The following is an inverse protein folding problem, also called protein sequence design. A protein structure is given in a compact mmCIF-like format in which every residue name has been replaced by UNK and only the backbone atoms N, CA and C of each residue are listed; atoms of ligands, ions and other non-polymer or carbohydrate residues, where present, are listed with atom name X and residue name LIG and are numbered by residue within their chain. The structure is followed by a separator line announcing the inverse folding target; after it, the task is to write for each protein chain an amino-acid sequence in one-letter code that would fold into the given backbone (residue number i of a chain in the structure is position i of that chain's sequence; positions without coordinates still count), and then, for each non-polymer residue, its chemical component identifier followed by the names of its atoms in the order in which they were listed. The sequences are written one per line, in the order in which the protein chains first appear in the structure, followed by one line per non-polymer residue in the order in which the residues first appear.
data_IF_436295150896
#
_entry.id   IF_436295150896
#
_cell.length_a   1.000
_cell.length_b   1.000
_cell.length_c   1.000
_cell.angle_alpha   90.00
_cell.angle_beta   90.00
_cell.angle_gamma   90.00
#
_symmetry.space_group_name_H-M   'P 1'
#
loop_
_entity.id
_entity.type
_entity.pdbx_description
1 polymer ?
#
# COMPACT_ATOMS: atom_id res chain seq x y z
N UNK A 1 17.10 0.23 -9.72
CA UNK A 1 16.62 0.20 -8.14
C UNK A 1 17.67 0.33 -7.26
N UNK A 2 17.23 1.54 -6.55
CA UNK A 2 17.85 1.72 -5.50
C UNK A 2 17.17 0.79 -4.44
N UNK A 3 17.93 -0.44 -3.85
CA UNK A 3 17.64 -0.97 -2.66
C UNK A 3 17.15 -0.30 -1.72
N UNK A 4 16.35 0.56 -1.04
CA UNK A 4 15.65 1.19 0.16
C UNK A 4 16.09 0.06 1.36
N UNK A 5 16.84 0.47 2.15
CA UNK A 5 16.87 -0.80 3.67
C UNK A 5 16.14 -0.62 4.25
N UNK A 6 14.90 -0.44 4.10
CA UNK A 6 13.63 -0.43 4.52
C UNK A 6 12.73 -2.00 4.78
N UNK A 7 12.68 -2.58 5.97
CA UNK A 7 11.86 -3.81 6.17
C UNK A 7 10.84 -3.22 7.47
N UNK A 8 9.75 -4.07 6.84
CA UNK A 8 8.26 -3.49 7.55
C UNK A 8 7.87 -5.09 8.10
N UNK A 9 7.48 -5.06 9.02
CA UNK A 9 6.98 -6.24 9.71
C UNK A 9 5.41 -6.35 10.06
N UNK A 10 5.21 -7.70 10.54
CA UNK A 10 3.65 -8.04 10.58
C UNK A 10 2.96 -7.70 8.81
N UNK A 11 1.22 -7.42 9.05
CA UNK A 11 0.63 -7.04 8.23
C UNK A 11 0.73 -5.60 7.49
N UNK A 12 2.20 -5.11 7.78
CA UNK A 12 2.17 -3.52 7.13
C UNK A 12 3.01 -4.01 5.95
N UNK A 13 2.61 -2.94 4.61
CA UNK A 13 2.80 -2.37 3.31
C UNK A 13 3.78 -1.37 3.14
N UNK A 14 5.30 -1.75 2.55
CA UNK A 14 5.61 -0.32 1.97
C UNK A 14 5.61 0.06 0.73
N UNK A 15 4.77 1.01 0.54
CA UNK A 15 4.45 1.12 -1.19
C UNK A 15 4.85 2.75 -1.29
N UNK A 16 5.14 2.35 -2.65
CA UNK A 16 5.68 3.85 -3.68
C UNK A 16 4.31 4.26 -4.21
N UNK A 17 4.24 5.58 -4.10
CA UNK A 17 2.61 6.22 -4.41
C UNK A 17 3.06 5.95 -5.85
N UNK A 18 1.92 6.03 -6.41
CA UNK A 18 1.91 6.27 -8.22
C UNK A 18 1.17 7.15 -8.33
N UNK A 19 1.78 8.25 -9.09
CA UNK A 19 1.49 9.46 -9.69
C UNK A 19 -0.18 9.51 -10.60
N UNK A 20 0.17 8.08 -10.86
CA UNK A 20 -1.24 7.86 -11.72
C UNK A 20 -1.76 6.58 -11.60
N UNK A 21 -3.40 6.54 -11.72
CA UNK A 21 -3.78 4.61 -11.31
C UNK A 21 -3.02 3.89 -12.54
N UNK A 22 -3.43 2.72 -12.58
CA UNK A 22 -3.18 1.57 -13.50
C UNK A 22 -4.27 2.42 -14.50
N UNK A 23 -3.56 1.53 -15.63
CA UNK A 23 -4.38 1.49 -16.83
C UNK A 23 -5.25 0.57 -16.46
N UNK A 24 -6.76 1.21 -17.43
CA UNK A 24 -7.86 0.98 -17.18
C UNK A 24 -8.90 0.10 -16.36
N UNK A 25 -8.40 0.36 -15.24
CA UNK A 25 -8.87 0.29 -13.71
C UNK A 25 -8.71 1.41 -13.09
N UNK A 26 -10.05 1.96 -12.18
CA UNK A 26 -10.40 3.18 -11.49
C UNK A 26 -11.56 2.48 -10.53
N UNK A 27 -11.06 2.37 -9.20
CA UNK A 27 -11.78 2.50 -8.31
C UNK A 27 -12.48 3.68 -7.79
N UNK A 28 -14.12 3.24 -7.53
CA UNK A 28 -14.30 4.82 -6.68
C UNK A 28 -15.12 4.70 -5.39
N UNK A 29 -14.90 5.17 -5.01
CA UNK A 29 -15.07 5.28 -3.43
C UNK A 29 -16.63 5.90 -3.61
N UNK A 30 -18.18 5.15 -3.34
CA UNK A 30 -18.83 5.88 -2.91
C UNK A 30 -20.24 7.11 -2.12
N UNK A 31 -18.50 6.59 -1.01
CA UNK A 31 -18.71 8.27 -0.27
C UNK A 31 -17.75 9.39 -0.56
N UNK A 32 -17.07 8.91 -1.65
CA UNK A 32 -16.04 10.14 -2.22
C UNK A 32 -14.93 10.54 -2.01
N UNK A 33 -14.84 9.87 -1.08
CA UNK A 33 -12.76 9.56 -0.62
C UNK A 33 -12.19 9.51 -1.62
N UNK A 34 -10.88 10.00 -1.88
CA UNK A 34 -10.06 10.04 -2.81
C UNK A 34 -9.35 8.50 -2.99
N UNK A 35 -8.92 7.63 -3.95
CA UNK A 35 -8.81 6.11 -4.20
C UNK A 35 -6.82 6.86 -4.09
N UNK A 36 -5.76 6.07 -3.43
CA UNK A 36 -4.68 6.14 -3.92
C UNK A 36 -4.23 4.85 -4.07
N UNK A 37 -3.12 4.95 -5.59
CA UNK A 37 -2.73 3.51 -5.77
C UNK A 37 -0.97 3.20 -5.16
N UNK A 38 -0.40 2.50 -5.17
CA UNK A 38 1.12 2.35 -4.46
C UNK A 38 1.63 1.11 -4.94
N UNK A 39 2.37 1.50 -5.47
CA UNK A 39 3.31 -0.42 -5.44
C UNK A 39 4.01 -1.20 -4.53
N UNK A 40 3.86 -2.04 -4.04
CA UNK A 40 4.51 -2.89 -3.32
C UNK A 40 5.99 -3.07 -3.40
N UNK A 41 6.95 -2.30 -2.59
CA UNK A 41 8.18 -2.09 -2.66
C UNK A 41 8.90 -2.67 -1.17
N UNK A 42 8.02 -2.99 -0.29
CA UNK A 42 8.07 -4.00 0.95
C UNK A 42 6.93 -4.48 1.63
N UNK A 43 7.80 -5.60 2.29
CA UNK A 43 6.10 -6.36 3.11
C UNK A 43 6.38 -7.21 4.22
N UNK A 44 5.94 -6.75 5.36
CA UNK A 44 5.63 -7.83 6.20
C UNK A 44 5.74 -9.26 6.16
N UNK A 45 5.90 -10.32 7.12
CA UNK A 45 5.40 -11.60 7.04
C UNK A 45 4.08 -11.82 6.96
N UNK A 46 3.16 -11.02 7.35
CA UNK A 46 1.47 -10.82 7.40
C UNK A 46 1.31 -11.66 8.70
N UNK A 47 2.01 -11.85 9.80
CA UNK A 47 1.79 -11.83 11.20
C UNK A 47 0.58 -10.64 11.64
N UNK A 48 -0.54 -10.99 12.00
CA UNK A 48 -1.44 -10.42 12.83
C UNK A 48 -1.53 -10.49 14.06
N UNK A 49 -0.81 -9.87 15.11
CA UNK A 49 -0.91 -10.07 16.22
C UNK A 49 -2.20 -10.05 17.04
N UNK A 50 -3.36 -9.26 16.67
CA UNK A 50 -4.79 -9.00 16.90
C UNK A 50 -5.86 -10.11 16.47
N UNK A 51 -5.12 -10.50 15.37
CA UNK A 51 -6.07 -11.78 15.06
C UNK A 51 -5.28 -13.34 15.35
N UNK A 52 -3.91 -13.33 16.02
CA UNK A 52 -2.65 -14.26 15.72
C UNK A 52 -3.33 -15.34 15.09
N UNK A 53 -2.48 -14.73 13.93
CA UNK A 53 -2.97 -15.39 12.39
C UNK A 53 -2.03 -14.81 11.83
N UNK A 54 -1.45 -15.19 10.27
CA UNK A 54 -1.13 -15.46 9.38
C UNK A 54 -1.76 -14.87 8.16
N UNK A 55 -1.72 -13.73 7.45
CA UNK A 55 -2.53 -13.62 6.37
C UNK A 55 -1.80 -12.89 5.24
N UNK A 56 -2.68 -13.39 4.22
CA UNK A 56 -1.63 -12.95 2.81
C UNK A 56 -1.74 -12.02 2.41
N UNK A 57 -0.13 -11.50 2.03
CA UNK A 57 0.38 -10.18 1.78
C UNK A 57 0.44 -10.14 0.07
N UNK A 58 -0.25 -9.12 -0.39
CA UNK A 58 0.16 -9.02 -1.67
C UNK A 58 1.72 -8.67 -1.52
N UNK A 59 2.07 -9.43 -3.35
CA UNK A 59 3.30 -9.74 -3.71
C UNK A 59 3.84 -8.44 -3.70
N UNK A 60 5.39 -8.56 -4.05
CA UNK A 60 6.62 -7.23 -4.90
C UNK A 60 5.74 -7.05 -5.79
N UNK A 61 6.21 -5.66 -6.51
CA UNK A 61 5.47 -4.69 -7.09
C UNK A 61 4.27 -5.05 -7.27
N UNK A 62 3.39 -5.80 -6.87
CA UNK A 62 1.64 -5.85 -6.55
C UNK A 62 1.37 -4.16 -6.95
N UNK A 63 0.34 -3.39 -7.53
CA UNK A 63 -0.33 -2.27 -7.20
C UNK A 63 -1.36 -2.56 -6.18
N UNK A 64 -1.44 -2.00 -4.93
CA UNK A 64 -2.50 -2.12 -4.41
C UNK A 64 -3.35 -0.52 -4.19
N UNK A 65 -4.44 -0.62 -4.11
CA UNK A 65 -5.44 0.57 -3.75
C UNK A 65 -5.83 0.66 -1.91
N UNK A 66 -6.00 1.38 -2.00
CA UNK A 66 -6.41 2.30 -0.47
C UNK A 66 -7.21 3.59 -0.67
N UNK A 67 -8.15 3.74 0.57
CA UNK A 67 -8.82 5.10 0.55
C UNK A 67 -7.61 6.10 1.16
N UNK A 68 -7.63 7.08 1.15
CA UNK A 68 -6.91 8.21 1.78
C UNK A 68 -8.48 9.13 2.16
N UNK A 69 -8.15 9.37 3.86
CA UNK A 69 -9.47 9.75 4.40
C UNK A 69 -8.87 11.39 4.21
N UNK A 70 -10.28 12.07 3.90
CA UNK A 70 -9.64 14.19 4.35
C UNK A 70 -9.65 14.46 5.28
N UNK A 71 -9.43 13.23 6.56
CA UNK A 71 -8.75 14.22 7.56
C UNK A 71 -7.90 13.72 8.23
N UNK A 72 -7.58 12.46 7.66
CA UNK A 72 -5.95 11.74 8.12
C UNK A 72 -5.59 10.92 6.64
N UNK A 73 -4.14 11.14 6.55
CA UNK A 73 -3.35 10.29 5.93
C UNK A 73 -3.41 8.92 6.37
N UNK A 74 -3.70 8.10 5.61
CA UNK A 74 -3.38 6.36 5.72
C UNK A 74 -2.08 6.42 6.41
N UNK A 75 -1.81 5.90 7.43
CA UNK A 75 -0.60 5.14 7.69
C UNK A 75 0.62 6.28 7.57
N UNK A 76 2.27 6.01 7.81
CA UNK A 76 3.11 6.58 7.72
C UNK A 76 4.11 6.72 6.47
N UNK A 77 4.20 8.23 5.94
CA UNK A 77 4.68 8.38 4.85
C UNK A 77 6.40 9.33 4.96
N UNK A 78 7.12 9.20 4.23
CA UNK A 78 8.53 9.56 3.90
C UNK A 78 8.84 9.93 2.46
N UNK A 79 10.05 10.06 2.19
CA UNK A 79 10.29 10.89 0.81
C UNK A 79 11.44 9.61 0.45
N UNK A 80 12.02 9.23 -0.69
CA UNK A 80 13.06 8.75 -1.13
C UNK A 80 13.42 9.21 -2.83
N UNK A 81 14.45 9.89 -2.85
CA UNK A 81 14.69 10.95 -3.92
C UNK A 81 13.25 11.51 -4.74
N UNK A 82 12.44 12.38 -4.14
CA UNK A 82 11.58 13.04 -4.34
C UNK A 82 9.94 12.00 -4.30
N UNK A 83 10.15 10.61 -4.40
CA UNK A 83 9.02 9.92 -4.50
C UNK A 83 8.34 9.64 -3.21
N UNK A 84 7.07 9.56 -2.81
CA UNK A 84 6.49 9.16 -1.92
C UNK A 84 6.34 8.11 -1.77
N UNK A 85 6.91 7.60 -0.40
CA UNK A 85 6.56 6.12 0.00
C UNK A 85 5.64 6.09 1.56
N UNK A 86 4.99 4.99 1.30
CA UNK A 86 3.82 4.87 2.86
C UNK A 86 3.83 3.30 3.00
N UNK A 87 4.24 3.32 4.51
CA UNK A 87 3.49 2.35 5.30
C UNK A 87 2.43 2.53 5.73
N UNK A 88 1.63 1.25 4.84
CA UNK A 88 -0.05 0.65 5.26
C UNK A 88 -0.14 -0.21 6.04
N UNK A 89 -1.60 -0.16 6.52
CA UNK A 89 -1.38 -1.97 7.07
C UNK A 89 -2.52 -2.22 5.89
N UNK A 90 -2.38 -4.21 5.55
CA UNK A 90 -3.17 -4.73 4.89
C UNK A 90 -4.82 -4.27 5.13
N UNK A 91 -5.02 -4.15 6.16
CA UNK A 91 -6.59 -3.57 6.47
C UNK A 91 -6.74 -2.29 5.37
N UNK A 92 -5.96 -1.42 4.98
CA UNK A 92 -6.08 -0.81 4.44
C UNK A 92 -6.19 -0.47 2.83
N UNK A 93 -5.70 -1.78 2.43
CA UNK A 93 -5.90 -2.35 1.21
C UNK A 93 -7.66 -2.88 0.68
N UNK A 94 -8.14 -2.24 -0.20
CA UNK A 94 -9.31 -2.28 -1.01
C UNK A 94 -8.90 -3.47 -1.92
N UNK A 95 -7.85 -3.18 -3.02
CA UNK A 95 -7.80 -4.19 -3.94
C UNK A 95 -5.97 -4.03 -4.19
N UNK A 96 -5.60 -5.38 -4.63
CA UNK A 96 -3.98 -5.38 -5.22
C UNK A 96 -4.38 -6.19 -6.29
N UNK A 97 -3.82 -5.41 -7.39
CA UNK A 97 -3.50 -5.99 -8.88
C UNK A 97 -2.32 -6.92 -8.94
N UNK A 98 -1.74 -8.12 -9.72
CA UNK A 98 -0.71 -8.46 -9.98
C UNK A 98 0.28 -7.56 -10.96
N UNK A 99 1.65 -7.36 -10.88
CA UNK A 99 2.34 -6.95 -12.09
C UNK A 99 1.86 -8.15 -13.21
N UNK A 100 2.11 -7.72 -13.85
CA UNK A 100 2.04 -8.53 -15.33
C UNK A 100 3.91 -8.10 -16.01
#
# INVERSE_FOLDING_TARGET
MSQIPVQVYGINLLVKLLNEPPADIRVHCPKGSPIRYGRVVGRGDGFDEGANAFREMPPLEAVVAFEESAEDVEGHYFYVAGEEHRVIRLDAVILSFPHE
#
